data_IF_531919444886
#
_entry.id   IF_531919444886
#
_cell.length_a   1.000
_cell.length_b   1.000
_cell.length_c   1.000
_cell.angle_alpha   90.00
_cell.angle_beta   90.00
_cell.angle_gamma   90.00
#
_symmetry.space_group_name_H-M   'P 1'
#
loop_
_entity.id
_entity.type
_entity.pdbx_description
1 polymer ?
#
# COMPACT_ATOMS: atom_id res chain seq x y z
N UNK A 1 11.82 19.12 4.11
CA UNK A 1 11.95 17.50 4.23
C UNK A 1 11.24 17.24 2.19
N UNK A 2 11.96 16.45 2.00
CA UNK A 2 11.40 15.80 0.47
C UNK A 2 10.85 14.85 0.90
N UNK A 3 9.05 14.68 0.59
CA UNK A 3 8.72 13.86 0.87
C UNK A 3 8.70 12.26 -0.97
N UNK A 4 8.24 11.46 -0.55
CA UNK A 4 7.97 10.88 -1.92
C UNK A 4 6.50 11.54 -2.54
N UNK A 5 6.44 11.32 -3.71
CA UNK A 5 5.07 11.62 -4.62
C UNK A 5 4.57 10.23 -5.17
N UNK A 6 3.75 10.14 -4.29
CA UNK A 6 2.24 8.60 -4.52
C UNK A 6 1.29 8.89 -5.65
N UNK A 7 1.33 10.32 -5.88
CA UNK A 7 0.22 10.29 -7.18
C UNK A 7 -0.06 9.54 -8.40
N UNK A 8 -0.88 8.98 -8.96
CA UNK A 8 -0.83 8.28 -9.82
C UNK A 8 -0.40 7.36 -9.76
N UNK A 9 0.27 6.43 -8.52
CA UNK A 9 0.86 5.28 -8.31
C UNK A 9 0.15 4.50 -7.47
N UNK A 10 0.51 2.55 -7.66
CA UNK A 10 -0.12 2.06 -6.51
C UNK A 10 1.38 1.96 -5.49
N UNK A 11 0.57 1.91 -4.28
CA UNK A 11 1.99 2.01 -3.39
C UNK A 11 1.17 0.40 -2.49
N UNK A 12 2.56 0.00 -1.95
CA UNK A 12 2.13 -1.14 -0.72
C UNK A 12 3.04 -0.87 0.35
N UNK A 13 2.40 -0.82 1.40
CA UNK A 13 2.82 -0.30 2.69
C UNK A 13 3.01 -1.53 3.59
N UNK A 14 4.08 -1.82 4.55
CA UNK A 14 4.75 -2.49 5.41
C UNK A 14 4.19 -2.11 6.11
N UNK A 15 3.75 -2.52 7.75
CA UNK A 15 3.87 -1.50 8.71
C UNK A 15 4.48 -2.45 9.93
N UNK A 16 4.87 -1.25 10.20
CA UNK A 16 6.03 -1.34 11.82
C UNK A 16 4.95 -2.29 12.80
N UNK A 17 6.01 -3.39 13.48
CA UNK A 17 5.43 -4.48 14.25
C UNK A 17 3.70 -5.33 14.05
N UNK A 18 3.78 -5.24 12.43
CA UNK A 18 2.47 -6.11 12.14
C UNK A 18 2.65 -7.24 11.01
N UNK A 19 2.03 -8.61 11.02
CA UNK A 19 2.84 -9.43 10.65
C UNK A 19 2.72 -8.66 8.56
N UNK A 20 3.25 -9.28 7.40
CA UNK A 20 3.34 -8.61 6.23
C UNK A 20 1.92 -9.22 6.00
N UNK A 21 0.88 -10.17 5.91
CA UNK A 21 -0.51 -10.30 5.56
C UNK A 21 -1.12 -9.35 5.94
N UNK A 22 -1.04 -8.45 7.15
CA UNK A 22 -1.71 -6.85 7.15
C UNK A 22 -1.41 -5.83 6.66
N UNK A 23 -0.22 -6.32 5.15
CA UNK A 23 -0.17 -4.95 4.09
C UNK A 23 -1.33 -4.20 3.65
N UNK A 24 -1.00 -2.67 3.70
CA UNK A 24 -2.40 -1.92 3.01
C UNK A 24 -1.99 -1.56 1.45
N UNK A 25 -2.63 -1.89 0.38
CA UNK A 25 -2.34 -1.50 -0.93
C UNK A 25 -2.85 -0.43 -1.10
N UNK A 26 -2.44 1.06 -1.75
CA UNK A 26 -2.99 2.09 -1.93
C UNK A 26 -3.11 2.57 -3.22
N UNK A 27 -4.22 3.07 -4.17
CA UNK A 27 -3.87 3.93 -5.07
C UNK A 27 -4.56 5.74 -4.85
N UNK A 28 -4.12 6.43 -5.47
CA UNK A 28 -4.36 7.78 -5.90
C UNK A 28 -3.81 8.22 -4.00
N UNK A 29 -2.91 7.84 -3.91
CA UNK A 29 -2.39 8.31 -2.63
C UNK A 29 -1.52 9.72 -1.98
N UNK A 30 -1.60 10.77 -1.56
CA UNK A 30 -0.98 11.52 -0.89
C UNK A 30 -0.51 11.71 1.18
N UNK A 31 0.22 12.81 0.80
CA UNK A 31 0.65 12.40 2.62
C UNK A 31 -0.17 14.16 2.79
N UNK A 32 -0.81 13.55 4.08
CA UNK A 32 -2.20 14.88 4.85
C UNK A 32 -1.47 15.03 5.91
N UNK A 33 -1.42 15.94 6.24
CA UNK A 33 -1.35 16.16 7.78
C UNK A 33 -2.83 16.29 8.44
N UNK A 34 -3.38 15.41 9.19
CA UNK A 34 -4.73 15.36 10.07
C UNK A 34 -4.36 15.74 11.59
N UNK A 35 -4.76 17.03 11.84
CA UNK A 35 -4.16 17.27 13.71
C UNK A 35 -2.98 17.10 14.05
N UNK A 36 -1.79 17.44 13.27
CA UNK A 36 -0.66 17.86 13.59
C UNK A 36 0.46 16.35 13.37
N UNK A 37 -0.69 15.41 12.86
CA UNK A 37 -0.10 13.99 12.23
C UNK A 37 -0.20 13.60 10.79
N UNK A 38 1.19 13.33 10.55
CA UNK A 38 1.01 12.48 9.08
C UNK A 38 0.63 11.46 8.59
N UNK A 39 -0.13 11.13 7.43
CA UNK A 39 -0.62 10.14 7.29
C UNK A 39 -0.42 9.96 5.20
N UNK A 40 -0.24 9.28 5.21
CA UNK A 40 -0.03 8.89 3.94
C UNK A 40 -1.89 7.78 3.55
N UNK A 41 -2.55 8.81 2.60
CA UNK A 41 -4.23 9.15 2.40
C UNK A 41 -4.29 8.69 1.22
N UNK A 42 -4.89 7.43 1.23
CA UNK A 42 -5.72 7.08 -0.93
C UNK A 42 -6.80 5.93 -0.52
N UNK A 43 -6.81 5.34 -1.58
CA UNK A 43 -8.34 4.47 -1.46
C UNK A 43 -7.18 3.28 -1.65
N UNK A 44 -8.03 2.16 -1.07
CA UNK A 44 -7.99 0.94 -1.14
C UNK A 44 -7.94 0.17 -2.75
N UNK A 45 -6.78 -0.25 -3.69
CA UNK A 45 -6.71 -0.96 -4.70
C UNK A 45 -7.45 -1.93 -4.85
N UNK A 46 -8.44 -2.52 -6.43
CA UNK A 46 -9.14 -3.39 -6.42
C UNK A 46 -8.30 -4.73 -6.31
N UNK A 47 -8.54 -5.91 -6.00
CA UNK A 47 -7.99 -7.26 -5.70
C UNK A 47 -6.67 -7.28 -5.04
N UNK A 48 -6.48 -6.34 -4.26
CA UNK A 48 -5.43 -6.68 -2.80
C UNK A 48 -6.00 -6.48 -1.55
N UNK A 49 -7.69 -6.90 -1.07
CA UNK A 49 -7.70 -7.51 0.03
C UNK A 49 -8.67 -8.98 -0.08
N UNK A 50 -8.63 -9.75 1.04
CA UNK A 50 -9.58 -10.79 1.04
C UNK A 50 -11.04 -10.74 0.88
N UNK A 51 -11.18 -10.89 -0.58
CA UNK A 51 -12.76 -11.15 -1.07
C UNK A 51 -13.08 -9.33 -0.94
N UNK A 52 -11.50 -8.43 -1.63
CA UNK A 52 -11.95 -7.40 -2.05
C UNK A 52 -13.08 -6.15 -0.55
N UNK A 53 -13.23 -6.74 0.26
CA UNK A 53 -14.37 -6.05 1.10
C UNK A 53 -13.88 -4.29 1.74
N UNK A 54 -12.73 -4.37 1.33
CA UNK A 54 -11.96 -2.88 1.89
C UNK A 54 -11.66 -2.01 0.41
N UNK A 55 -11.95 -2.69 -1.19
CA UNK A 55 -11.67 -1.52 -2.14
C UNK A 55 -12.34 -0.86 -2.17
N UNK A 56 -12.00 0.63 -2.80
CA UNK A 56 -12.39 1.95 -3.40
C UNK A 56 -12.70 2.60 -1.58
N UNK A 57 -12.50 1.99 -0.59
CA UNK A 57 -12.45 2.32 0.98
C UNK A 57 -11.11 3.40 0.78
N UNK A 58 -11.89 4.85 1.23
CA UNK A 58 -10.75 6.20 1.36
C UNK A 58 -9.95 5.29 3.30
N UNK A 59 -8.78 5.46 3.05
CA UNK A 59 -7.77 4.43 4.21
C UNK A 59 -6.64 5.40 4.27
N UNK A 60 -6.23 5.91 5.52
CA UNK A 60 -5.20 6.92 6.13
C UNK A 60 -4.45 5.61 6.91
N UNK A 61 -3.22 5.76 6.29
CA UNK A 61 -2.03 5.46 7.35
C UNK A 61 -0.95 6.54 7.86
N UNK A 62 -0.72 6.21 9.08
CA UNK A 62 0.08 6.91 9.80
C UNK A 62 1.54 7.12 9.18
N UNK A 63 2.07 7.92 8.63
CA UNK A 63 3.63 8.06 8.30
C UNK A 63 4.46 7.39 8.83
N UNK A 64 4.33 7.53 10.12
CA UNK A 64 5.30 6.98 11.58
C UNK A 64 4.98 5.66 11.87
N UNK A 65 4.10 5.24 11.13
CA UNK A 65 3.59 3.71 11.41
C UNK A 65 4.31 2.75 10.29
N UNK A 66 4.95 3.31 9.06
CA UNK A 66 4.99 2.47 7.95
C UNK A 66 6.62 2.35 7.82
N UNK A 67 6.71 1.04 7.91
CA UNK A 67 8.06 0.19 8.23
C UNK A 67 8.64 0.41 6.72
N UNK A 68 8.50 -0.23 5.67
CA UNK A 68 8.82 0.05 4.39
C UNK A 68 7.50 0.32 3.32
N UNK A 69 7.63 1.41 2.23
CA UNK A 69 6.75 1.07 1.41
C UNK A 69 7.63 1.10 -0.12
N UNK A 70 6.80 0.32 -1.07
CA UNK A 70 6.76 0.08 -2.25
C UNK A 70 5.78 0.78 -3.42
N UNK A 71 6.60 1.18 -4.64
CA UNK A 71 5.70 2.60 -5.09
C UNK A 71 5.59 1.16 -7.09
N UNK A 72 5.15 0.85 -7.11
CA UNK A 72 4.34 0.52 -9.16
C UNK A 72 3.21 1.49 -9.50
N UNK A 73 4.31 1.46 -11.11
CA UNK A 73 3.50 2.49 -11.21
C UNK A 73 2.00 2.31 -12.48
N UNK A 74 1.25 0.94 -12.44
CA UNK A 74 0.41 0.78 -12.14
C UNK A 74 -0.02 -0.33 -11.70
N UNK A 75 -1.43 -1.03 -11.38
CA UNK A 75 -1.76 -2.51 -10.48
C UNK A 75 -1.65 -3.01 -11.53
N UNK A 76 -1.68 -3.27 -13.01
CA UNK A 76 -1.32 -4.36 -13.70
C UNK A 76 0.08 -4.90 -13.16
N UNK A 77 0.99 -3.95 -13.12
CA UNK A 77 2.75 -3.91 -12.42
C UNK A 77 3.07 -4.58 -11.11
N UNK A 78 2.03 -4.31 -10.07
CA UNK A 78 1.88 -4.47 -8.89
C UNK A 78 1.37 -6.14 -9.03
N UNK A 79 0.23 -6.09 -9.45
CA UNK A 79 -0.14 -8.27 -9.80
C UNK A 79 1.10 -8.92 -10.51
N UNK A 80 1.89 -8.26 -11.87
CA UNK A 80 2.95 -9.10 -12.30
C UNK A 80 4.19 -9.40 -11.15
N UNK A 81 4.50 -8.65 -10.26
CA UNK A 81 5.59 -8.26 -9.46
C UNK A 81 5.12 -9.70 -8.54
N UNK A 82 3.63 -9.57 -7.31
CA UNK A 82 3.44 -10.27 -6.96
C UNK A 82 3.17 -11.60 -7.18
N UNK A 83 2.64 -12.01 -8.02
CA UNK A 83 3.02 -13.11 -8.49
C UNK A 83 3.68 -14.33 -8.46
N UNK A 84 4.82 -13.39 -9.21
CA UNK A 84 6.20 -13.64 -9.30
C UNK A 84 6.97 -14.19 -7.37
N UNK A 85 6.74 -13.14 -6.87
CA UNK A 85 6.67 -13.49 -4.79
C UNK A 85 5.96 -14.86 -4.77
N UNK A 86 4.69 -15.45 -5.37
CA UNK A 86 3.59 -16.23 -4.60
C UNK A 86 4.29 -17.50 -5.37
N UNK A 87 4.51 -17.49 -6.68
CA UNK A 87 4.73 -18.58 -7.02
C UNK A 87 6.23 -19.04 -6.53
N UNK A 88 7.33 -18.41 -5.98
CA UNK A 88 8.55 -19.15 -5.41
C UNK A 88 8.06 -19.46 -3.65
N UNK A 89 7.28 -18.93 -3.32
CA UNK A 89 6.29 -19.58 -1.96
C UNK A 89 5.76 -20.88 -2.07
N UNK A 90 5.06 -21.35 -3.19
CA UNK A 90 4.69 -22.87 -3.49
C UNK A 90 5.64 -23.40 -3.67
N UNK A 91 7.16 -23.14 -4.16
CA UNK A 91 8.09 -24.02 -4.46
C UNK A 91 9.07 -24.50 -3.04
N UNK A 92 8.64 -24.06 -2.05
CA UNK A 92 9.40 -24.19 -0.78
C UNK A 92 8.37 -25.20 -0.12
#
# INVERSE_FOLDING_TARGET
MNYPEFQDKIILLYLFNRPDDHNVVLQNASLEDQAGRMFIVGVFAEGTTANDWATGVRTAVAWDSVEQYLVFDTIENYFERISVGWENKTVQ
#
